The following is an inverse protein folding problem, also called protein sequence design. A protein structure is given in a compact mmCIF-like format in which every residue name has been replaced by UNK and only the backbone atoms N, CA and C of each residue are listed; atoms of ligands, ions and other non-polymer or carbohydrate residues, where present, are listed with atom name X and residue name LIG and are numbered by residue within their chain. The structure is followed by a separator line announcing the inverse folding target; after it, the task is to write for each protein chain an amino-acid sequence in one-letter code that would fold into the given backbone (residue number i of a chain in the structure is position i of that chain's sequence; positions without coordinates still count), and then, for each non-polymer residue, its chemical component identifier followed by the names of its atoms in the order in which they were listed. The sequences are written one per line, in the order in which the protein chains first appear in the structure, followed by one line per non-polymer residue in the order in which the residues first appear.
data_IF_928518190583
#
_entry.id   IF_928518190583
#
_cell.length_a   1.000
_cell.length_b   1.000
_cell.length_c   1.000
_cell.angle_alpha   90.00
_cell.angle_beta   90.00
_cell.angle_gamma   90.00
#
_symmetry.space_group_name_H-M   'P 1'
#
loop_
_entity.id
_entity.type
_entity.pdbx_description
1 polymer ?
#
# COMPACT_ATOMS: atom_id res chain seq x y z
N UNK A 1 -2.24 -34.51 -21.03
CA UNK A 1 -2.12 -33.38 -22.22
C UNK A 1 -2.64 -32.60 -22.72
N UNK A 2 -2.92 -31.31 -22.52
CA UNK A 2 -4.11 -30.68 -22.86
C UNK A 2 -4.43 -30.64 -23.97
N UNK A 3 -5.62 -31.14 -24.71
CA UNK A 3 -6.16 -30.71 -25.93
C UNK A 3 -5.91 -29.27 -26.66
N UNK A 4 -6.15 -28.30 -25.95
CA UNK A 4 -6.00 -26.73 -26.78
C UNK A 4 -4.49 -26.56 -26.34
N UNK A 5 -3.73 -26.31 -27.74
CA UNK A 5 -2.46 -25.40 -27.61
C UNK A 5 -2.31 -24.61 -27.43
N UNK A 6 -3.50 -23.80 -27.52
CA UNK A 6 -3.10 -22.55 -26.74
C UNK A 6 -2.66 -22.66 -24.77
N UNK A 7 -3.13 -23.24 -24.71
CA UNK A 7 -2.71 -23.76 -22.84
C UNK A 7 -1.28 -23.60 -22.64
N UNK A 8 -0.53 -24.20 -23.76
CA UNK A 8 1.11 -24.32 -23.57
C UNK A 8 1.48 -23.03 -23.10
N UNK A 9 1.42 -21.67 -22.55
CA UNK A 9 1.51 -20.78 -22.13
C UNK A 9 2.81 -20.87 -21.27
N UNK A 10 3.33 -21.35 -20.42
CA UNK A 10 3.66 -22.10 -19.33
C UNK A 10 2.96 -21.26 -18.06
N UNK A 11 1.72 -20.69 -18.33
CA UNK A 11 1.45 -20.42 -16.74
C UNK A 11 -0.29 -20.95 -16.79
N UNK A 12 -0.96 -22.03 -17.95
CA UNK A 12 -1.60 -22.92 -17.30
C UNK A 12 -1.29 -24.39 -17.15
N UNK A 13 -1.84 -25.45 -16.50
CA UNK A 13 -1.72 -26.64 -16.40
C UNK A 13 -1.94 -27.57 -17.56
N UNK A 14 -0.87 -27.42 -18.44
CA UNK A 14 -1.03 -28.82 -19.58
C UNK A 14 -0.79 -30.34 -19.01
N UNK A 15 -0.48 -30.46 -17.61
CA UNK A 15 0.42 -31.71 -17.51
C UNK A 15 -0.19 -32.14 -16.26
N UNK A 16 -1.13 -33.55 -16.43
CA UNK A 16 -1.90 -33.51 -15.00
C UNK A 16 -0.82 -34.47 -13.58
N UNK A 17 -0.77 -33.64 -12.80
CA UNK A 17 -0.21 -34.33 -11.72
C UNK A 17 -0.14 -35.54 -10.63
N UNK A 18 0.78 -36.39 -10.48
CA UNK A 18 0.55 -37.66 -9.69
C UNK A 18 -0.49 -37.33 -8.50
N UNK A 19 -0.05 -36.05 -7.73
CA UNK A 19 -0.66 -36.10 -6.65
C UNK A 19 -1.60 -34.95 -6.61
N UNK A 20 -1.36 -34.38 -7.29
CA UNK A 20 -2.75 -32.71 -7.10
C UNK A 20 -4.12 -33.34 -8.06
N UNK A 21 -4.94 -32.63 -7.52
CA UNK A 21 -5.86 -32.61 -8.69
C UNK A 21 -6.31 -31.57 -9.23
N UNK A 22 -6.82 -31.28 -11.04
CA UNK A 22 -6.52 -30.89 -12.02
C UNK A 22 -6.85 -29.30 -11.37
N UNK A 23 -6.14 -28.03 -11.54
CA UNK A 23 -6.08 -27.32 -10.99
C UNK A 23 -5.47 -26.92 -9.77
N UNK A 24 -5.46 -27.87 -8.61
CA UNK A 24 -4.50 -27.44 -7.52
C UNK A 24 -3.08 -26.67 -7.50
N UNK A 25 -2.20 -27.76 -8.61
CA UNK A 25 -1.31 -26.70 -8.99
C UNK A 25 -1.43 -25.82 -9.41
N UNK A 26 -2.04 -25.09 -10.12
CA UNK A 26 -2.34 -23.67 -10.49
C UNK A 26 -2.74 -23.08 -9.14
N UNK A 27 -3.35 -23.42 -8.73
CA UNK A 27 -3.75 -22.58 -7.17
C UNK A 27 -2.54 -22.53 -6.07
N UNK A 28 -1.85 -23.21 -6.04
CA UNK A 28 -0.43 -22.99 -5.12
C UNK A 28 -0.02 -22.53 -6.06
N UNK A 29 0.42 -22.17 -6.99
CA UNK A 29 0.93 -21.24 -7.46
C UNK A 29 0.82 -19.63 -7.43
N UNK A 30 -0.86 -19.32 -7.18
CA UNK A 30 -1.06 -18.23 -7.21
C UNK A 30 -0.93 -17.68 -5.46
N UNK A 31 -1.30 -18.96 -4.97
CA UNK A 31 -1.01 -18.26 -3.46
C UNK A 31 0.29 -18.58 -3.07
N UNK A 32 1.19 -18.72 -4.08
CA UNK A 32 2.44 -18.29 -3.38
C UNK A 32 3.30 -17.39 -4.16
N UNK A 33 2.50 -16.44 -5.22
CA UNK A 33 2.45 -15.36 -5.11
C UNK A 33 2.00 -14.49 -4.34
N UNK A 34 0.83 -14.74 -4.08
CA UNK A 34 0.14 -13.81 -3.10
C UNK A 34 0.64 -13.67 -1.59
N UNK A 35 1.18 -15.17 -0.88
CA UNK A 35 2.23 -14.89 0.31
C UNK A 35 3.26 -13.96 0.02
N UNK A 36 4.16 -14.28 -1.04
CA UNK A 36 5.02 -13.61 -1.16
C UNK A 36 4.87 -12.06 -1.32
N UNK A 37 4.18 -11.22 -2.04
CA UNK A 37 3.73 -10.21 -2.00
C UNK A 37 2.47 -9.93 -0.91
N UNK A 38 2.58 -10.30 -0.13
CA UNK A 38 1.41 -9.77 0.86
C UNK A 38 2.29 -9.20 1.56
N UNK A 39 1.48 -7.96 1.88
CA UNK A 39 1.84 -6.59 2.39
C UNK A 39 2.76 -6.83 4.11
N UNK A 40 2.34 -7.99 4.68
CA UNK A 40 3.01 -8.07 5.79
C UNK A 40 4.54 -8.42 5.73
N UNK A 41 4.61 -9.35 4.55
CA UNK A 41 5.90 -9.58 4.04
C UNK A 41 6.97 -8.72 2.71
N UNK A 42 6.14 -8.01 2.41
CA UNK A 42 7.00 -6.69 1.37
C UNK A 42 7.59 -5.99 3.02
N UNK A 43 6.90 -5.81 3.79
CA UNK A 43 6.92 -4.89 5.07
C UNK A 43 8.40 -5.35 5.48
N UNK A 44 8.35 -6.76 6.02
CA UNK A 44 9.11 -7.48 6.35
C UNK A 44 10.75 -7.52 5.40
N UNK A 45 10.05 -7.48 4.52
CA UNK A 45 11.78 -7.49 3.53
C UNK A 45 11.98 -6.45 3.51
N UNK A 46 10.95 -4.99 3.49
CA UNK A 46 11.90 -3.66 3.31
C UNK A 46 12.47 -3.41 4.57
N UNK A 47 12.67 -3.07 5.43
CA UNK A 47 12.71 -3.44 7.05
C UNK A 47 13.77 -3.28 7.30
N UNK A 48 14.69 -4.92 6.37
CA UNK A 48 16.33 -5.39 6.13
C UNK A 48 16.83 -5.31 5.04
N UNK A 49 15.86 -4.78 3.96
CA UNK A 49 16.53 -4.20 3.24
C UNK A 49 17.21 -2.93 3.43
N UNK A 50 18.62 -3.00 2.76
CA UNK A 50 19.76 -1.49 2.35
C UNK A 50 18.91 -0.22 2.25
N UNK A 51 19.27 0.95 2.15
CA UNK A 51 18.56 1.92 2.42
C UNK A 51 18.91 2.35 1.03
N UNK A 52 19.60 2.18 0.49
CA UNK A 52 19.96 2.62 -0.86
C UNK A 52 19.43 1.79 -1.87
N UNK A 53 18.46 0.26 -1.78
CA UNK A 53 17.94 -0.62 -2.68
C UNK A 53 16.49 -0.61 -2.22
N UNK A 54 16.19 0.45 -1.26
CA UNK A 54 15.05 0.14 -0.78
C UNK A 54 13.64 0.68 -1.72
N UNK A 55 14.53 1.66 -3.10
CA UNK A 55 13.22 2.02 -3.80
C UNK A 55 13.51 1.22 -5.45
N UNK A 56 14.23 0.70 -5.28
CA UNK A 56 14.62 -0.49 -6.79
C UNK A 56 13.41 -1.90 -6.29
N UNK A 57 14.00 -2.49 -4.72
CA UNK A 57 12.72 -3.34 -4.22
C UNK A 57 11.59 -3.06 -4.53
N UNK A 58 10.87 -1.16 -3.73
CA UNK A 58 9.77 -1.43 -3.58
C UNK A 58 8.98 -1.03 -4.99
N UNK A 59 9.87 -0.48 -5.89
CA UNK A 59 9.43 -1.05 -7.36
C UNK A 59 9.29 -2.15 -8.27
N UNK A 60 9.98 -3.00 -7.72
CA UNK A 60 9.70 -4.73 -7.96
C UNK A 60 8.93 -4.73 -7.17
N UNK A 61 8.36 -4.46 -6.47
CA UNK A 61 6.84 -5.22 -5.86
C UNK A 61 6.01 -4.26 -6.40
N UNK A 62 5.82 -3.15 -6.80
CA UNK A 62 4.56 -2.47 -7.70
C UNK A 62 4.61 -3.29 -8.32
N UNK A 63 5.44 -3.47 -9.55
CA UNK A 63 5.42 -4.35 -11.30
C UNK A 63 5.32 -5.70 -10.81
N UNK A 64 5.63 -6.20 -10.07
CA UNK A 64 5.40 -7.92 -9.53
C UNK A 64 3.24 -8.23 -9.06
N UNK A 65 3.42 -7.43 -8.30
CA UNK A 65 2.34 -7.11 -7.36
C UNK A 65 1.02 -6.70 -9.00
N UNK A 66 1.61 -5.79 -9.29
CA UNK A 66 0.37 -5.79 -10.33
C UNK A 66 -0.06 -6.63 -11.52
N UNK A 67 0.99 -6.98 -11.87
CA UNK A 67 0.70 -8.66 -12.47
C UNK A 67 -0.09 -9.59 -12.52
N UNK A 68 0.57 -9.83 -10.84
CA UNK A 68 -0.47 -11.08 -10.79
C UNK A 68 -1.79 -10.74 -9.98
N UNK A 69 -1.83 -9.68 -9.15
CA UNK A 69 -3.46 -9.02 -8.86
C UNK A 69 -4.08 -8.03 -9.40
N UNK A 70 -3.62 -7.76 -10.34
CA UNK A 70 -4.03 -6.96 -11.08
C UNK A 70 -4.37 -7.31 -12.61
N UNK A 71 -3.73 -7.50 -13.34
CA UNK A 71 -3.78 -8.47 -14.98
C UNK A 71 -3.93 -9.83 -14.76
N UNK A 72 -3.46 -10.57 -13.69
CA UNK A 72 -3.57 -12.06 -13.44
C UNK A 72 -3.05 -12.55 -14.51
N UNK A 73 -1.63 -12.74 -14.41
CA UNK A 73 -0.41 -13.13 -14.82
C UNK A 73 0.99 -13.12 -14.63
N UNK A 74 1.83 -13.24 -15.23
CA UNK A 74 3.34 -13.28 -14.91
C UNK A 74 3.93 -11.96 -15.47
N UNK A 75 4.79 -11.31 -14.10
CA UNK A 75 5.47 -10.10 -14.51
C UNK A 75 6.58 -9.97 -15.21
N UNK A 76 6.71 -11.17 -16.07
CA UNK A 76 7.61 -10.81 -17.27
C UNK A 76 7.23 -10.95 -18.49
N UNK A 77 5.84 -11.04 -18.19
CA UNK A 77 4.68 -10.93 -19.60
C UNK A 77 4.07 -9.81 -20.02
N UNK A 78 3.54 -9.56 -18.50
CA UNK A 78 2.38 -8.57 -18.16
C UNK A 78 3.19 -7.11 -18.42
N UNK A 79 2.83 -6.06 -18.86
CA UNK A 79 2.77 -4.61 -18.73
C UNK A 79 1.91 -4.12 -17.57
N UNK A 80 1.69 -3.13 -17.53
CA UNK A 80 0.68 -2.39 -16.73
C UNK A 80 -0.56 -2.47 -17.43
N UNK A 81 -0.89 -2.17 -18.64
CA UNK A 81 -2.15 -2.08 -19.67
C UNK A 81 -2.39 -2.90 -20.25
N UNK A 82 -3.05 -4.31 -20.71
CA UNK A 82 -3.86 -4.56 -22.00
C UNK A 82 -4.28 -4.00 -22.83
N UNK A 83 -3.59 -4.22 -23.98
CA UNK A 83 -4.12 -3.19 -25.03
C UNK A 83 -5.17 -4.78 -25.50
N UNK A 84 -6.53 -4.60 -26.39
CA UNK A 84 -7.23 -5.54 -26.73
C UNK A 84 -8.10 -5.25 -28.00
N UNK A 85 -7.75 -5.50 -28.91
CA UNK A 85 -8.41 -4.79 -29.89
C UNK A 85 -9.44 -5.46 -30.38
N UNK A 86 -10.61 -5.07 -31.13
CA UNK A 86 -11.89 -5.83 -31.22
C UNK A 86 -11.86 -6.95 -31.98
N UNK A 87 -10.90 -6.20 -33.55
CA UNK A 87 -10.48 -7.41 -34.33
C UNK A 87 -9.49 -8.56 -34.07
N UNK A 88 -8.69 -8.27 -33.06
CA UNK A 88 -7.32 -8.88 -32.62
C UNK A 88 -7.84 -10.83 -31.99
N UNK A 89 -8.71 -11.21 -32.70
CA UNK A 89 -9.61 -12.42 -32.46
C UNK A 89 -9.06 -13.62 -33.07
N UNK A 90 -8.38 -15.19 -32.13
CA UNK A 90 -8.05 -16.17 -33.19
C UNK A 90 -9.51 -16.03 -34.21
N UNK A 91 -8.57 -16.85 -35.34
CA UNK A 91 -9.29 -17.28 -36.40
C UNK A 91 -10.06 -18.37 -36.30
N UNK A 92 -11.56 -17.90 -37.17
CA UNK A 92 -12.50 -19.12 -36.95
C UNK A 92 -13.29 -18.24 -35.73
N UNK A 93 -12.99 -17.39 -34.51
CA UNK A 93 -13.94 -16.97 -33.75
C UNK A 93 -14.68 -15.31 -33.97
N UNK A 94 -16.14 -15.33 -34.07
CA UNK A 94 -16.61 -14.22 -34.62
C UNK A 94 -15.91 -13.17 -33.95
N UNK A 95 -16.11 -11.78 -34.56
CA UNK A 95 -15.94 -10.17 -34.17
C UNK A 95 -17.16 -9.72 -33.71
N UNK A 96 -16.63 -9.49 -32.32
CA UNK A 96 -17.93 -9.15 -31.99
C UNK A 96 -18.47 -7.95 -31.96
N UNK A 97 -19.68 -7.52 -31.94
CA UNK A 97 -20.24 -6.46 -31.80
C UNK A 97 -19.66 -5.24 -31.55
N UNK A 98 -19.97 -3.90 -32.09
CA UNK A 98 -19.33 -3.08 -31.50
C UNK A 98 -19.71 -2.26 -29.97
N UNK A 99 -21.14 -2.53 -29.63
CA UNK A 99 -21.59 -2.10 -28.31
C UNK A 99 -21.34 -3.59 -27.69
N UNK A 100 -21.13 -5.08 -27.52
CA UNK A 100 -20.77 -5.45 -26.91
C UNK A 100 -19.29 -5.34 -26.44
N UNK A 101 -18.36 -5.50 -27.88
CA UNK A 101 -17.00 -4.90 -27.37
C UNK A 101 -16.60 -3.75 -26.38
N UNK A 102 -17.06 -2.60 -26.45
CA UNK A 102 -17.45 -1.74 -25.67
C UNK A 102 -17.50 -1.84 -24.34
N UNK A 103 -19.16 -2.39 -23.80
CA UNK A 103 -19.23 -2.86 -22.71
C UNK A 103 -18.42 -3.86 -21.99
N UNK A 104 -17.67 -5.12 -22.52
CA UNK A 104 -16.48 -5.65 -21.95
C UNK A 104 -15.54 -5.01 -21.58
N UNK A 105 -15.46 -3.73 -22.45
CA UNK A 105 -14.05 -2.93 -22.17
C UNK A 105 -14.35 -2.25 -21.44
N UNK A 106 -14.85 -1.69 -21.18
CA UNK A 106 -15.64 -0.79 -19.89
C UNK A 106 -15.05 -1.44 -18.61
N UNK A 107 -15.82 -2.50 -18.22
CA UNK A 107 -15.56 -3.51 -17.59
C UNK A 107 -14.27 -3.63 -17.50
N UNK A 108 -13.88 -4.25 -18.02
CA UNK A 108 -12.08 -4.91 -17.99
C UNK A 108 -11.27 -3.63 -17.52
N UNK A 109 -11.30 -2.40 -18.10
CA UNK A 109 -10.69 -1.42 -17.75
C UNK A 109 -11.34 -0.87 -15.80
N UNK A 110 -12.45 -1.04 -16.37
CA UNK A 110 -13.01 -0.77 -14.64
C UNK A 110 -12.42 -1.33 -13.69
N UNK A 111 -12.43 -2.67 -13.82
CA UNK A 111 -11.67 -3.80 -12.84
C UNK A 111 -10.27 -3.84 -12.72
N UNK A 112 -9.36 -3.22 -13.71
CA UNK A 112 -8.03 -2.45 -14.14
C UNK A 112 -7.86 -1.42 -12.67
N UNK A 113 -8.81 -0.76 -13.32
CA UNK A 113 -8.63 1.15 -12.52
C UNK A 113 -9.17 0.53 -11.16
N UNK A 114 -9.83 -0.11 -10.76
CA UNK A 114 -10.51 -0.86 -9.04
C UNK A 114 -9.04 -1.23 -8.63
N UNK A 115 -7.94 -2.24 -9.25
CA UNK A 115 -7.01 -2.64 -8.87
C UNK A 115 -5.85 -1.98 -8.72
N UNK A 116 -5.76 -1.59 -9.56
CA UNK A 116 -4.88 -0.05 -9.68
C UNK A 116 -4.69 0.60 -7.94
N UNK A 117 -5.77 0.89 -7.94
CA UNK A 117 -6.34 2.01 -6.90
C UNK A 117 -6.02 1.34 -5.26
N UNK A 118 -6.77 -0.58 -5.19
CA UNK A 118 -6.15 -1.24 -4.61
C UNK A 118 -5.06 -1.07 -4.06
N UNK A 119 -4.14 -1.52 -5.26
CA UNK A 119 -2.33 -2.13 -5.44
C UNK A 119 -1.82 -0.28 -4.61
N UNK A 120 -2.59 0.72 -5.19
CA UNK A 120 -1.44 1.76 -4.78
C UNK A 120 -1.86 2.00 -3.46
N UNK A 121 -3.52 1.75 -3.04
CA UNK A 121 -3.06 2.13 -1.49
C UNK A 121 -2.44 1.13 -0.35
N UNK A 122 -2.45 -0.43 -0.87
CA UNK A 122 -1.52 -1.36 -0.01
C UNK A 122 -0.41 -0.83 -0.11
N UNK A 123 0.75 -0.56 -1.51
CA UNK A 123 1.51 0.15 -1.49
C UNK A 123 2.10 1.41 -1.10
N UNK A 124 0.65 2.35 -0.54
CA UNK A 124 1.76 3.28 0.49
C UNK A 124 1.60 2.89 1.58
N UNK A 125 0.62 2.02 2.45
CA UNK A 125 0.57 1.34 3.64
C UNK A 125 1.86 0.79 3.97
N UNK A 126 2.30 -0.26 2.81
CA UNK A 126 3.89 -0.49 2.77
C UNK A 126 5.05 0.56 2.84
N UNK A 127 4.76 1.79 2.14
CA UNK A 127 5.82 3.00 2.36
C UNK A 127 5.37 3.59 3.55
N UNK A 128 4.10 3.88 4.06
CA UNK A 128 3.74 3.97 5.81
C UNK A 128 4.71 3.22 6.59
N UNK A 129 4.63 2.07 6.44
CA UNK A 129 5.57 0.79 7.28
C UNK A 129 6.86 0.94 7.13
N UNK A 130 7.55 1.16 6.20
CA UNK A 130 8.76 1.40 5.94
C UNK A 130 9.45 2.33 5.05
N UNK A 131 9.28 3.38 5.02
CA UNK A 131 9.52 4.78 4.63
C UNK A 131 11.29 4.99 5.60
N UNK A 132 12.66 5.27 5.31
CA UNK A 132 12.84 6.19 5.87
C UNK A 132 13.01 7.29 7.23
N UNK A 133 13.07 7.46 8.61
CA UNK A 133 12.64 8.02 9.57
C UNK A 133 14.37 8.43 10.34
N UNK A 134 14.14 9.28 10.84
CA UNK A 134 15.04 9.29 11.86
C UNK A 134 15.00 8.78 13.03
N UNK A 135 16.28 8.34 13.83
CA UNK A 135 16.29 7.16 14.94
C UNK A 135 14.97 7.71 15.53
N UNK A 136 15.02 9.44 15.83
CA UNK A 136 13.70 9.80 17.10
C UNK A 136 12.50 9.16 16.29
N UNK A 137 12.20 9.73 15.16
CA UNK A 137 10.30 9.13 14.81
C UNK A 137 10.55 8.10 14.71
N UNK A 138 11.52 6.91 14.67
CA UNK A 138 11.37 5.53 14.54
C UNK A 138 11.05 4.98 16.05
N UNK A 139 11.84 4.84 16.77
CA UNK A 139 11.32 5.20 18.20
C UNK A 139 10.26 5.84 19.11
N UNK A 140 9.67 6.83 18.38
CA UNK A 140 8.45 7.57 18.92
C UNK A 140 7.49 6.40 18.10
N UNK A 141 7.49 6.33 16.72
CA UNK A 141 6.56 5.20 16.04
C UNK A 141 6.28 4.10 16.82
N UNK A 142 7.37 3.33 17.50
CA UNK A 142 7.50 1.58 18.10
C UNK A 142 6.64 2.19 19.41
N UNK A 143 6.90 3.36 19.73
CA UNK A 143 6.52 3.54 21.24
C UNK A 143 4.48 3.70 21.07
N UNK A 144 4.28 4.60 19.79
CA UNK A 144 2.77 4.71 19.05
C UNK A 144 2.21 3.41 19.16
N UNK A 145 2.91 3.04 18.34
CA UNK A 145 1.92 1.16 18.25
C UNK A 145 1.97 0.68 19.22
N UNK A 146 2.78 0.50 20.56
CA UNK A 146 2.13 -0.08 21.52
C UNK A 146 0.82 0.72 21.86
N UNK A 147 0.71 1.48 22.07
CA UNK A 147 -0.73 2.60 22.84
C UNK A 147 -1.81 3.08 21.76
N UNK A 148 -1.58 1.88 20.29
CA UNK A 148 -2.84 2.17 19.50
C UNK A 148 -3.95 1.29 19.90
N UNK A 149 -3.76 0.66 20.45
CA UNK A 149 -5.34 0.03 21.55
C UNK A 149 -6.25 0.71 21.89
N UNK A 150 -5.35 1.44 22.48
CA UNK A 150 -5.92 3.51 23.14
C UNK A 150 -6.39 4.08 22.25
N UNK A 151 -5.47 4.68 21.50
CA UNK A 151 -5.83 5.84 20.76
C UNK A 151 -5.79 5.30 19.33
N UNK A 152 -6.99 5.67 18.51
CA UNK A 152 -7.39 5.30 17.29
C UNK A 152 -5.91 5.88 16.34
N UNK A 153 -5.50 7.08 16.94
CA UNK A 153 -4.84 8.13 15.77
C UNK A 153 -3.70 8.93 16.95
N UNK A 154 -1.99 9.06 16.41
CA UNK A 154 -1.41 10.04 17.42
C UNK A 154 -1.79 11.02 17.47
N UNK A 155 -2.45 11.88 16.01
CA UNK A 155 -3.42 13.09 16.35
C UNK A 155 -4.79 13.21 17.35
N UNK A 156 -5.27 12.05 17.26
CA UNK A 156 -6.07 12.31 18.63
C UNK A 156 -5.36 11.85 19.90
N UNK A 157 -4.52 12.37 20.47
CA UNK A 157 -3.03 11.66 22.14
C UNK A 157 -3.62 13.57 21.83
N UNK A 158 -3.50 13.40 23.36
CA UNK A 158 -3.28 15.27 24.28
C UNK A 158 -1.50 15.20 23.77
N UNK A 159 -1.34 16.92 24.02
CA UNK A 159 -0.35 17.22 23.47
C UNK A 159 0.75 16.61 24.85
N UNK A 160 0.54 16.64 26.24
CA UNK A 160 1.21 15.89 26.96
C UNK A 160 1.49 14.86 27.04
N UNK A 161 0.49 14.39 26.76
CA UNK A 161 1.14 12.18 25.91
C UNK A 161 1.81 11.89 25.28
N UNK A 162 1.93 13.07 23.80
CA UNK A 162 2.77 13.14 23.28
C UNK A 162 3.98 13.76 23.35
N UNK A 163 4.63 14.52 23.91
CA UNK A 163 5.82 15.18 24.64
C UNK A 163 6.25 14.36 25.48
N UNK A 164 5.39 13.47 26.53
CA UNK A 164 5.84 12.38 27.22
C UNK A 164 6.60 11.11 26.68
N UNK A 165 5.74 11.02 25.51
CA UNK A 165 6.43 9.71 24.15
C UNK A 165 7.64 10.40 23.88
N UNK A 166 7.81 11.43 23.40
CA UNK A 166 9.35 11.94 22.73
C UNK A 166 9.76 11.98 23.84
N UNK A 167 10.04 12.36 25.44
CA UNK A 167 10.78 12.04 25.85
C UNK A 167 11.01 10.85 26.79
N UNK A 168 10.33 9.75 26.36
CA UNK A 168 10.36 8.53 26.90
C UNK A 168 11.41 8.21 25.57
N UNK A 169 10.96 8.51 24.42
CA UNK A 169 12.05 8.52 22.60
C UNK A 169 13.31 8.46 22.85
N UNK A 170 13.55 9.77 23.69
CA UNK A 170 14.74 10.51 23.58
C UNK A 170 15.74 9.36 25.23
N UNK A 171 15.22 9.69 26.23
CA UNK A 171 16.04 8.98 27.35
C UNK A 171 16.29 6.93 26.78
N UNK A 172 15.54 6.21 26.02
CA UNK A 172 15.67 5.27 25.68
C UNK A 172 16.75 5.28 24.47
N UNK A 173 16.80 6.33 23.49
CA UNK A 173 17.98 6.40 22.53
C UNK A 173 19.28 6.99 23.54
N UNK A 174 19.48 7.75 24.55
CA UNK A 174 20.32 8.07 25.31
C UNK A 174 20.61 6.68 25.60
N UNK A 175 20.02 5.95 26.67
CA UNK A 175 20.36 4.76 27.22
C UNK A 175 21.14 3.39 26.22
N UNK A 176 20.61 3.74 25.33
CA UNK A 176 20.86 2.48 23.87
C UNK A 176 22.16 2.96 23.56
N UNK A 177 22.43 4.30 23.27
CA UNK A 177 23.43 5.36 22.70
C UNK A 177 24.70 5.37 23.81
N UNK A 178 25.51 3.60 24.12
CA UNK A 178 26.59 4.42 24.91
C UNK A 178 27.89 4.71 24.15
N UNK A 179 27.79 5.62 23.85
CA UNK A 179 29.57 6.17 23.66
C UNK A 179 29.86 6.86 22.83
N UNK A 180 29.08 7.08 21.57
CA UNK A 180 30.04 7.71 19.97
C UNK A 180 29.20 8.77 19.17
N UNK A 181 27.61 9.01 19.52
CA UNK A 181 26.75 10.08 18.81
C UNK A 181 25.43 10.67 19.44
N UNK A 182 26.12 11.56 19.86
CA UNK A 182 25.74 12.84 20.38
C UNK A 182 24.97 13.91 19.68
N UNK A 183 24.00 13.35 18.81
CA UNK A 183 22.85 14.18 18.22
C UNK A 183 22.22 14.36 18.59
N UNK A 184 22.35 16.43 18.49
CA UNK A 184 21.40 16.85 19.42
C UNK A 184 19.66 16.63 19.43
N UNK A 185 19.73 15.24 20.33
CA UNK A 185 18.00 15.09 20.43
C UNK A 185 16.96 16.15 21.10
N UNK A 186 16.73 16.97 20.66
CA UNK A 186 15.48 18.07 20.88
C UNK A 186 14.30 17.64 20.96
N UNK A 187 13.71 17.33 21.96
CA UNK A 187 12.22 17.58 22.69
C UNK A 187 10.98 18.66 21.93
N UNK A 188 10.63 18.15 20.88
CA UNK A 188 9.48 19.72 20.55
C UNK A 188 9.04 20.48 21.54
N UNK A 189 8.99 21.48 21.34
CA UNK A 189 7.79 22.14 22.37
C UNK A 189 6.35 22.06 22.02
N UNK A 190 5.58 22.22 23.19
CA UNK A 190 4.21 21.91 22.61
C UNK A 190 3.05 22.86 21.84
N UNK A 191 3.99 23.91 21.63
CA UNK A 191 3.56 24.75 20.57
C UNK A 191 3.68 24.00 18.88
N UNK A 192 5.12 23.44 19.02
CA UNK A 192 5.43 22.85 17.74
C UNK A 192 5.02 21.70 17.61
N UNK A 193 4.07 20.93 18.63
CA UNK A 193 3.59 19.57 18.33
C UNK A 193 2.08 20.12 17.88
N UNK A 194 1.47 20.94 18.63
CA UNK A 194 0.20 21.12 17.92
C UNK A 194 0.69 21.68 16.75
N UNK A 195 1.03 22.71 15.83
CA UNK A 195 1.46 22.91 14.80
C UNK A 195 1.33 21.38 13.93
N UNK A 196 2.49 20.97 14.22
CA UNK A 196 2.63 19.38 13.58
C UNK A 196 1.33 18.35 13.52
N UNK A 197 0.57 18.90 14.29
CA UNK A 197 -1.25 18.20 14.42
C UNK A 197 -1.92 18.81 13.28
N UNK A 198 -2.25 19.96 13.26
CA UNK A 198 -2.56 20.29 12.54
C UNK A 198 -1.55 20.37 11.03
N UNK A 199 -0.65 20.43 10.88
CA UNK A 199 -0.41 20.31 9.45
C UNK A 199 -0.22 19.10 9.00
N UNK A 200 -1.04 19.34 7.56
CA UNK A 200 -0.87 17.80 6.79
C UNK A 200 -0.25 17.74 5.88
N UNK A 201 0.63 18.29 5.82
CA UNK A 201 1.96 18.24 4.85
C UNK A 201 3.28 17.28 5.57
N UNK A 202 3.04 17.61 6.94
CA UNK A 202 3.87 17.10 8.03
C UNK A 202 2.99 15.56 8.48
N UNK A 203 3.28 14.66 7.98
CA UNK A 203 2.99 12.98 8.43
C UNK A 203 4.25 12.42 9.10
N UNK A 204 4.65 13.06 9.80
CA UNK A 204 6.11 11.91 9.87
C UNK A 204 5.67 10.84 11.12
N UNK A 205 5.02 10.84 11.70
CA UNK A 205 4.53 9.66 12.97
C UNK A 205 3.36 8.97 12.01
N UNK A 206 2.55 9.00 11.29
CA UNK A 206 1.67 8.46 10.74
C UNK A 206 2.53 7.05 10.09
N UNK A 207 2.61 5.52 10.76
CA UNK A 207 2.97 4.21 10.33
C UNK A 207 1.37 3.24 9.58
N UNK A 208 0.72 3.63 9.68
CA UNK A 208 -0.19 2.94 8.88
C UNK A 208 -1.78 3.66 8.25
N UNK A 209 -2.08 3.38 7.73
CA UNK A 209 -4.02 3.43 6.97
C UNK A 209 -4.77 3.29 7.59
N UNK A 210 -4.50 2.35 9.04
CA UNK A 210 -5.69 1.56 9.91
C UNK A 210 -6.86 2.65 10.36
N UNK A 211 -6.66 3.80 10.72
CA UNK A 211 -7.06 5.44 11.28
C UNK A 211 -8.06 5.75 10.28
N UNK A 212 -7.60 5.74 8.90
CA UNK A 212 -8.53 6.48 7.84
C UNK A 212 -9.14 5.14 7.34
N UNK A 213 -8.88 4.20 7.12
CA UNK A 213 -9.97 2.73 6.98
C UNK A 213 -10.82 2.92 7.76
N UNK A 214 -11.05 2.79 9.56
CA UNK A 214 -11.87 3.45 10.60
C UNK A 214 -12.63 4.22 10.61
N UNK A 215 -12.11 5.55 9.88
CA UNK A 215 -13.35 6.71 9.39
C UNK A 215 -13.80 6.60 8.28
N UNK A 216 -13.33 6.28 7.37
CA UNK A 216 -13.98 5.70 5.96
C UNK A 216 -15.43 4.82 6.34
N UNK A 217 -14.95 3.25 6.70
CA UNK A 217 -15.92 2.45 7.52
C UNK A 217 -16.76 3.20 8.37
N UNK A 218 -16.57 3.89 9.39
CA UNK A 218 -17.64 4.93 9.92
C UNK A 218 -18.56 5.31 9.32
N UNK A 219 -18.13 6.08 8.13
CA UNK A 219 -18.90 7.13 7.66
C UNK A 219 -19.65 6.38 6.50
N UNK A 220 -18.94 5.05 5.86
CA UNK A 220 -20.40 4.73 5.05
C UNK A 220 -21.48 3.51 5.62
N UNK A 221 -20.70 3.48 7.09
CA UNK A 221 -21.45 2.71 8.18
C UNK A 221 -23.38 3.52 8.05
N UNK A 222 -22.76 4.88 8.14
CA UNK A 222 -23.66 6.23 8.76
C UNK A 222 -24.35 6.06 7.01
N UNK A 223 -23.95 6.69 6.31
CA UNK A 223 -24.06 6.69 5.36
C UNK A 223 -25.33 5.54 4.29
N UNK A 224 -24.90 4.58 4.60
CA UNK A 224 -26.12 3.13 4.97
C UNK A 224 -27.35 3.25 5.27
N UNK A 225 -27.00 3.67 6.76
CA UNK A 225 -28.08 3.66 8.09
C UNK A 225 -29.11 5.12 7.51
N UNK A 226 -28.75 6.13 6.84
CA UNK A 226 -29.08 6.80 6.37
C UNK A 226 -28.86 8.52 7.29
N UNK A 227 -27.90 7.82 8.24
CA UNK A 227 -27.69 9.30 9.14
C UNK A 227 -26.84 9.88 8.66
N UNK A 228 -27.00 10.87 7.52
CA UNK A 228 -26.37 11.57 7.12
C UNK A 228 -25.91 12.50 7.64
N UNK A 229 -27.06 13.22 8.29
CA UNK A 229 -26.96 14.67 9.36
C UNK A 229 -25.69 14.25 10.60
N UNK A 230 -25.73 13.41 10.54
CA UNK A 230 -24.59 12.75 11.55
C UNK A 230 -23.12 13.35 11.33
N UNK A 231 -22.82 12.87 9.97
CA UNK A 231 -21.32 13.15 9.58
C UNK A 231 -20.34 14.40 9.93
N UNK A 232 -19.74 14.51 10.40
CA UNK A 232 -19.00 15.84 10.85
C UNK A 232 -18.29 16.27 9.48
N UNK A 233 -18.75 17.01 8.56
CA UNK A 233 -18.55 17.11 7.30
C UNK A 233 -17.21 17.93 7.31
N UNK A 234 -16.54 18.78 8.28
CA UNK A 234 -15.15 19.23 9.10
C UNK A 234 -14.30 17.82 9.08
N UNK A 235 -14.45 17.42 9.59
CA UNK A 235 -13.64 16.42 9.52
C UNK A 235 -13.66 15.19 8.62
N UNK A 236 -14.61 15.10 7.82
CA UNK A 236 -14.48 14.73 6.42
C UNK A 236 -13.72 15.39 5.59
N UNK A 237 -14.04 16.35 5.69
CA UNK A 237 -12.68 17.64 4.51
C UNK A 237 -11.52 17.22 4.89
N UNK A 238 -11.25 17.85 6.16
CA UNK A 238 -9.66 17.78 6.79
C UNK A 238 -9.71 16.27 6.72
N UNK A 239 -9.83 14.84 6.70
CA UNK A 239 -9.54 13.48 6.32
C UNK A 239 -9.22 13.58 4.88
N UNK A 240 -10.10 13.79 3.88
CA UNK A 240 -10.21 13.89 2.69
C UNK A 240 -9.04 14.46 2.16
N UNK A 241 -8.88 16.22 2.24
CA UNK A 241 -7.63 16.28 2.20
C UNK A 241 -6.49 15.82 2.97
N UNK A 242 -6.38 15.72 4.20
CA UNK A 242 -5.47 14.72 4.21
C UNK A 242 -4.46 13.53 3.48
N UNK A 243 -5.62 12.49 3.20
CA UNK A 243 -5.63 11.32 2.65
C UNK A 243 -4.71 11.95 0.78
N UNK A 244 -5.65 13.12 0.23
CA UNK A 244 -4.91 13.29 -0.66
C UNK A 244 -3.53 13.66 -0.76
N UNK A 245 -3.13 14.75 0.25
CA UNK A 245 -1.86 14.90 0.63
C UNK A 245 -0.96 13.84 0.60
N UNK A 246 -1.16 13.12 1.58
CA UNK A 246 -0.38 11.84 1.69
C UNK A 246 -0.26 11.44 0.47
N UNK A 247 -1.13 10.64 -0.14
CA UNK A 247 -1.15 10.09 -0.97
C UNK A 247 -0.58 10.36 -2.34
N UNK A 248 -0.10 11.64 -2.96
CA UNK A 248 0.46 13.04 -3.59
C UNK A 248 2.28 13.20 -3.33
N UNK A 249 1.99 12.80 -1.61
CA UNK A 249 3.48 12.99 -1.22
C UNK A 249 4.21 11.54 -1.41
N UNK A 250 2.79 10.41 -1.03
CA UNK A 250 3.38 8.58 -1.46
C UNK A 250 4.66 8.96 -3.33
N UNK A 251 3.25 9.42 -3.91
CA UNK A 251 3.53 9.42 -5.67
C UNK A 251 4.73 10.14 -5.87
N UNK A 252 5.00 11.78 -5.15
CA UNK A 252 6.42 11.94 -5.03
C UNK A 252 7.23 11.24 -4.93
N UNK A 253 7.15 10.74 -3.77
CA UNK A 253 8.51 10.01 -3.55
C UNK A 253 8.77 8.78 -4.24
N UNK A 254 7.72 8.26 -4.44
CA UNK A 254 8.21 7.13 -5.31
C UNK A 254 8.41 7.51 -7.27
N UNK A 255 7.41 8.20 -7.52
CA UNK A 255 8.55 8.91 -9.19
C UNK A 255 9.91 9.34 -8.94
N UNK A 256 9.78 10.36 -8.01
CA UNK A 256 11.45 11.35 -8.10
C UNK A 256 12.44 9.87 -7.49
N UNK A 257 11.93 8.77 -6.88
CA UNK A 257 13.14 7.73 -5.95
C UNK A 257 13.45 6.65 -7.37
N UNK A 258 12.22 6.17 -7.95
CA UNK A 258 12.41 5.45 -9.14
C UNK A 258 12.58 5.62 -10.19
N UNK A 259 12.58 6.67 -10.95
CA UNK A 259 13.22 7.53 -12.37
C UNK A 259 14.47 7.99 -12.29
N UNK A 260 14.81 8.40 -10.49
CA UNK A 260 16.32 8.96 -10.94
C UNK A 260 16.99 7.47 -11.20
N UNK A 261 17.92 8.05 -11.82
CA UNK A 261 19.19 6.57 -11.87
C UNK A 261 20.12 7.38 -10.72
N UNK A 262 20.72 5.81 -10.26
CA UNK A 262 21.17 6.07 -9.00
C UNK A 262 22.65 6.45 -9.70
#
# INVERSE_FOLDING_TARGET
MDHDLNNYDSFHETLSHPRMKAGEWTRAYQEAWKIFYSVENMIRILKRAATRRYWGIFSNFVWYKNAVQVEGGHPMVHGFFRLKGRRERRPGYPVEGRLEYLKRRVRDVGRTLLGWVKLALEMEEVWLATRPRSALEERVVFELAGIQKRAAEWRSLRLTELQLLYGKAVSALRASSKGKDFLPLRIPSRIQLWFRKWNVFQDSLTFTRAPMERFWKNVWGRFKQGEVLQIAYHKLIFMSLREAVLFCQFLLCFFRRSVAPA
#
